data_IF_759299255742
#
_entry.id   IF_759299255742
#
_cell.length_a   1.000
_cell.length_b   1.000
_cell.length_c   1.000
_cell.angle_alpha   90.00
_cell.angle_beta   90.00
_cell.angle_gamma   90.00
#
_symmetry.space_group_name_H-M   'P 1'
#
loop_
_entity.id
_entity.type
_entity.pdbx_description
1 polymer ?
#
# COMPACT_ATOMS: atom_id res chain seq x y z
N UNK A 1 47.14 -11.44 25.49
CA UNK A 1 47.27 -10.87 23.98
C UNK A 1 45.77 -11.29 23.26
N UNK A 2 44.85 -10.29 23.35
CA UNK A 2 43.77 -10.72 22.44
C UNK A 2 44.16 -10.03 21.08
N UNK A 3 43.63 -10.90 20.12
CA UNK A 3 43.99 -11.07 18.74
C UNK A 3 42.67 -10.55 17.96
N UNK A 4 43.10 -9.12 17.84
CA UNK A 4 41.87 -8.18 17.02
C UNK A 4 40.40 -9.13 15.95
N UNK A 5 39.72 -9.55 16.04
CA UNK A 5 38.46 -9.55 15.14
C UNK A 5 38.33 -8.75 13.64
N UNK A 6 39.12 -9.09 12.94
CA UNK A 6 38.50 -8.30 11.49
C UNK A 6 37.12 -8.00 11.48
N UNK A 7 36.95 -7.01 11.19
CA UNK A 7 35.43 -6.40 10.41
C UNK A 7 35.54 -6.76 9.21
N UNK A 8 35.42 -7.63 8.58
CA UNK A 8 35.08 -7.69 7.37
C UNK A 8 33.69 -6.89 7.13
N UNK A 9 33.39 -5.96 6.51
CA UNK A 9 32.13 -5.32 5.96
C UNK A 9 31.74 -5.98 4.74
N UNK A 10 30.53 -6.98 5.20
CA UNK A 10 29.80 -7.69 4.49
C UNK A 10 29.21 -6.56 3.23
N UNK A 11 29.24 -6.76 1.92
CA UNK A 11 28.92 -6.10 1.00
C UNK A 11 27.63 -6.05 0.77
N UNK A 12 27.44 -4.78 -0.12
CA UNK A 12 26.07 -4.41 -0.05
C UNK A 12 24.93 -5.21 -0.29
N UNK A 13 23.99 -5.31 0.43
CA UNK A 13 22.77 -6.45 0.33
C UNK A 13 22.31 -5.91 -1.13
N UNK A 14 22.34 -6.85 -1.63
CA UNK A 14 21.46 -6.75 -3.36
C UNK A 14 20.43 -6.28 -3.11
N UNK A 15 19.98 -5.17 -4.08
CA UNK A 15 18.65 -4.36 -3.79
C UNK A 15 17.80 -5.25 -3.91
N UNK A 16 16.71 -5.11 -3.09
CA UNK A 16 15.51 -6.39 -2.96
C UNK A 16 15.08 -6.12 -4.97
N UNK A 17 15.09 -6.78 -5.37
CA UNK A 17 14.58 -6.46 -6.89
C UNK A 17 12.54 -5.88 -6.35
N UNK A 18 12.55 -5.14 -7.29
CA UNK A 18 11.35 -4.50 -6.81
C UNK A 18 10.27 -5.93 -7.16
N UNK A 19 9.42 -6.18 -6.38
CA UNK A 19 8.41 -7.27 -6.64
C UNK A 19 7.40 -6.52 -6.66
N UNK A 20 7.32 -6.95 -7.95
CA UNK A 20 5.82 -5.88 -8.81
C UNK A 20 5.00 -6.52 -7.93
N UNK A 21 4.31 -5.47 -6.88
CA UNK A 21 3.09 -6.15 -6.43
C UNK A 21 2.21 -5.78 -7.70
N UNK A 22 1.28 -6.56 -8.26
CA UNK A 22 0.71 -6.43 -9.08
C UNK A 22 -0.70 -7.27 -8.55
N UNK A 23 -1.30 -5.72 -8.46
CA UNK A 23 -2.90 -6.23 -7.68
C UNK A 23 -3.48 -7.45 -8.24
N UNK A 24 -4.06 -7.92 -7.76
CA UNK A 24 -5.22 -9.54 -8.25
C UNK A 24 -6.60 -8.78 -9.08
N UNK A 25 -6.27 -7.51 -9.34
CA UNK A 25 -7.20 -7.23 -10.64
C UNK A 25 -6.50 -6.53 -11.70
N UNK A 26 -5.42 -6.72 -11.61
CA UNK A 26 -4.19 -6.48 -12.74
C UNK A 26 -3.60 -4.59 -12.95
N UNK A 27 -4.20 -4.05 -11.82
CA UNK A 27 -4.37 -2.88 -11.87
C UNK A 27 -2.85 -2.46 -10.96
N UNK A 28 -2.40 -1.09 -11.59
CA UNK A 28 -0.61 -0.75 -10.64
C UNK A 28 -0.79 -0.24 -9.65
N UNK A 29 -0.33 -0.81 -8.57
CA UNK A 29 -0.12 0.28 -7.05
C UNK A 29 0.49 1.39 -7.73
N UNK A 30 -0.05 2.51 -6.72
CA UNK A 30 -0.12 4.41 -6.94
C UNK A 30 0.40 4.59 -5.74
N UNK A 31 1.73 4.47 -5.36
CA UNK A 31 2.48 5.68 -3.63
C UNK A 31 1.88 6.90 -3.88
N UNK A 32 1.44 7.32 -2.44
CA UNK A 32 0.97 8.70 -2.26
C UNK A 32 1.98 9.33 -0.88
N UNK A 33 2.40 9.91 -1.31
CA UNK A 33 2.91 10.91 0.05
C UNK A 33 1.84 11.37 0.71
N UNK A 34 1.67 11.75 1.81
CA UNK A 34 0.54 12.33 2.50
C UNK A 34 1.03 12.85 3.86
N UNK A 35 0.67 13.91 4.39
CA UNK A 35 1.37 13.85 6.23
C UNK A 35 0.61 12.91 6.88
N UNK A 36 1.43 12.37 8.06
CA UNK A 36 0.90 11.29 9.06
C UNK A 36 0.02 11.23 9.66
N UNK A 37 -0.67 12.47 10.30
CA UNK A 37 -1.72 11.98 10.66
C UNK A 37 -3.09 12.08 9.89
N UNK A 38 -3.04 12.06 8.62
CA UNK A 38 -3.72 11.73 7.54
C UNK A 38 -3.53 10.47 6.91
N UNK A 39 -2.63 10.27 7.05
CA UNK A 39 -2.18 8.55 6.79
C UNK A 39 -2.99 7.65 8.14
N UNK A 40 -2.79 8.10 9.49
CA UNK A 40 -3.65 7.37 10.23
C UNK A 40 -5.07 7.30 10.51
N UNK A 41 -5.46 8.23 9.81
CA UNK A 41 -7.10 9.08 9.87
C UNK A 41 -7.70 8.07 8.98
N UNK A 42 -7.05 7.68 7.86
CA UNK A 42 -7.19 6.97 6.60
C UNK A 42 -7.17 5.77 7.63
N UNK A 43 -6.34 5.01 7.91
CA UNK A 43 -6.80 3.64 8.62
C UNK A 43 -7.54 3.32 9.68
N UNK A 44 -7.37 4.37 10.50
CA UNK A 44 -8.98 4.10 11.69
C UNK A 44 -10.07 4.02 10.81
N UNK A 45 -9.91 5.03 10.19
CA UNK A 45 -11.74 5.03 9.28
C UNK A 45 -11.79 3.71 8.39
N UNK A 46 -10.70 3.04 8.37
CA UNK A 46 -10.58 2.19 6.84
C UNK A 46 -11.02 0.71 7.93
N UNK A 47 -10.33 0.36 9.10
CA UNK A 47 -10.05 -0.21 10.35
C UNK A 47 -11.93 -0.57 11.26
N UNK A 48 -12.44 0.64 10.75
CA UNK A 48 -13.83 1.06 11.27
C UNK A 48 -14.84 0.64 10.51
N UNK A 49 -14.28 0.57 8.91
CA UNK A 49 -15.35 -0.25 7.77
C UNK A 49 -14.99 -1.61 7.74
N UNK A 50 -14.29 -2.19 8.74
CA UNK A 50 -13.71 -3.55 8.34
C UNK A 50 -12.87 -3.90 6.83
N UNK A 51 -12.59 -2.78 6.60
CA UNK A 51 -11.51 -2.43 5.07
C UNK A 51 -10.44 -2.32 5.17
N UNK A 52 -9.46 -2.73 3.90
CA UNK A 52 -8.18 -2.39 4.45
C UNK A 52 -8.18 -1.00 3.63
N UNK A 53 -7.15 0.41 4.25
CA UNK A 53 -6.43 1.67 3.56
C UNK A 53 -6.77 1.69 2.01
N UNK A 54 -6.40 0.75 0.63
CA UNK A 54 -6.47 1.31 -0.29
C UNK A 54 -8.09 0.73 -1.15
N UNK A 55 -8.63 -0.23 0.02
CA UNK A 55 -10.33 0.07 -0.65
C UNK A 55 -11.03 0.81 -0.09
N UNK A 56 -10.88 1.45 1.36
CA UNK A 56 -11.20 3.01 1.78
C UNK A 56 -11.48 3.56 0.67
N UNK A 57 -9.99 4.24 0.10
CA UNK A 57 -9.78 5.27 -0.63
C UNK A 57 -10.27 5.26 -1.61
N UNK A 58 -10.62 3.68 -2.28
CA UNK A 58 -10.73 3.61 -3.90
C UNK A 58 -12.48 3.77 -3.83
N UNK A 59 -13.19 3.56 -2.65
CA UNK A 59 -14.26 3.74 -2.30
C UNK A 59 -14.63 4.90 -2.11
N UNK A 60 -14.03 5.37 -1.31
CA UNK A 60 -14.28 6.92 -0.93
C UNK A 60 -14.44 8.34 -1.97
N UNK A 61 -13.38 7.75 -3.14
CA UNK A 61 -13.16 8.53 -4.22
C UNK A 61 -14.43 8.04 -5.37
N UNK A 62 -14.83 6.74 -5.64
CA UNK A 62 -15.60 6.41 -6.25
C UNK A 62 -17.25 7.31 -5.85
N UNK A 63 -17.51 6.94 -4.51
CA UNK A 63 -18.44 7.69 -3.68
C UNK A 63 -18.22 9.43 -4.48
N UNK A 64 -17.75 9.68 -4.32
CA UNK A 64 -17.20 11.05 -4.13
C UNK A 64 -17.48 11.43 -5.77
N UNK A 65 -16.91 10.59 -6.80
CA UNK A 65 -17.19 10.71 -8.07
C UNK A 65 -18.78 10.51 -8.62
N UNK A 66 -19.44 9.68 -8.07
CA UNK A 66 -20.78 9.23 -8.26
C UNK A 66 -20.62 7.92 -8.90
N UNK A 67 -19.19 6.76 -8.97
CA UNK A 67 -19.67 6.07 -9.45
C UNK A 67 -20.46 4.37 -9.11
N UNK A 68 -20.38 3.73 -9.38
CA UNK A 68 -21.30 2.61 -9.21
C UNK A 68 -20.93 1.51 -8.94
N UNK A 69 -20.58 0.28 -8.16
CA UNK A 69 -20.25 -0.98 -7.73
C UNK A 69 -21.32 -2.12 -8.57
N UNK A 70 -21.06 -2.51 -10.03
CA UNK A 70 -21.83 -3.86 -10.58
C UNK A 70 -21.59 -4.66 -9.50
N UNK A 71 -22.79 -5.42 -9.31
CA UNK A 71 -22.99 -6.68 -8.15
C UNK A 71 -22.21 -7.40 -8.96
N UNK A 72 -21.09 -8.49 -7.84
CA UNK A 72 -20.02 -9.19 -8.54
C UNK A 72 -18.76 -8.51 -8.75
N UNK A 73 -18.75 -7.73 -9.22
CA UNK A 73 -17.32 -6.34 -9.54
C UNK A 73 -16.44 -6.29 -8.24
N UNK A 74 -15.00 -6.50 -9.11
CA UNK A 74 -14.37 -5.81 -7.60
C UNK A 74 -14.02 -4.31 -8.46
N UNK A 75 -14.49 -3.80 -9.32
CA UNK A 75 -14.16 -2.59 -9.94
C UNK A 75 -15.53 -1.55 -9.59
N UNK A 76 -15.09 -0.46 -9.37
CA UNK A 76 -15.76 0.77 -9.61
C UNK A 76 -15.87 1.12 -10.88
N UNK A 77 -17.24 2.15 -11.52
CA UNK A 77 -17.24 2.21 -12.87
C UNK A 77 -18.04 3.73 -12.83
N UNK A 78 -18.09 4.33 -13.76
CA UNK A 78 -18.33 5.42 -13.68
C UNK A 78 -20.01 5.54 -14.13
#
# INVERSE_FOLDING_TARGET
MAKAAKTTKAGATESAKPTESKRTDGRKALLVYMQTDLIQAAKDAASDNEENVFQFVERTVAKALGWKKPKGSKRWVP
#
